data_IF_104859109842
#
_entry.id   IF_104859109842
#
_cell.length_a   1.000
_cell.length_b   1.000
_cell.length_c   1.000
_cell.angle_alpha   90.00
_cell.angle_beta   90.00
_cell.angle_gamma   90.00
#
_symmetry.space_group_name_H-M   'P 1'
#
loop_
_entity.id
_entity.type
_entity.pdbx_description
1 polymer ?
#
# COMPACT_ATOMS: atom_id res chain seq x y z
N UNK A 1 -9.05 -29.42 -14.92
CA UNK A 1 -7.91 -28.52 -16.75
C UNK A 1 -6.48 -28.43 -16.53
N UNK A 2 -5.91 -28.49 -16.96
CA UNK A 2 -3.86 -27.91 -16.78
C UNK A 2 -4.39 -26.79 -17.08
N UNK A 3 -3.95 -25.89 -15.95
CA UNK A 3 -3.73 -24.51 -16.14
C UNK A 3 -1.98 -24.00 -15.69
N UNK A 4 -1.90 -23.20 -16.25
CA UNK A 4 -0.47 -22.35 -16.27
C UNK A 4 -0.43 -21.09 -15.67
N UNK A 5 -0.03 -20.06 -15.28
CA UNK A 5 0.28 -19.08 -14.88
C UNK A 5 1.92 -18.91 -15.32
N UNK A 6 2.25 -17.11 -15.08
CA UNK A 6 3.06 -16.18 -15.53
C UNK A 6 3.15 -15.13 -15.15
N UNK A 7 4.33 -14.50 -14.83
CA UNK A 7 4.60 -12.77 -14.41
C UNK A 7 5.09 -12.46 -15.52
N UNK A 8 4.56 -11.64 -16.52
CA UNK A 8 4.64 -10.70 -17.52
C UNK A 8 5.38 -9.41 -17.19
N UNK A 9 6.48 -9.21 -17.55
CA UNK A 9 7.02 -8.12 -17.70
C UNK A 9 7.86 -7.24 -19.38
N UNK A 10 7.14 -6.60 -19.93
CA UNK A 10 7.01 -6.36 -20.93
C UNK A 10 7.43 -7.68 -22.15
N UNK A 11 7.36 -7.82 -23.21
CA UNK A 11 7.99 -8.59 -23.98
C UNK A 11 8.40 -9.73 -24.19
N UNK A 12 9.60 -9.71 -23.55
CA UNK A 12 10.76 -10.16 -23.53
C UNK A 12 10.87 -11.28 -21.62
N UNK A 13 10.45 -10.90 -20.66
CA UNK A 13 10.37 -11.67 -19.45
C UNK A 13 9.60 -11.82 -18.91
N UNK A 14 9.61 -13.17 -19.07
CA UNK A 14 8.04 -13.78 -17.97
C UNK A 14 9.23 -14.95 -17.12
N UNK A 15 8.14 -15.08 -16.16
CA UNK A 15 8.45 -15.94 -15.05
C UNK A 15 7.17 -16.67 -14.86
N UNK A 16 7.57 -18.11 -15.08
CA UNK A 16 6.84 -19.45 -15.03
C UNK A 16 6.16 -19.25 -13.59
N UNK A 17 4.95 -19.87 -13.16
CA UNK A 17 4.14 -19.81 -12.02
C UNK A 17 3.93 -21.31 -11.71
N UNK A 18 4.07 -21.78 -10.65
CA UNK A 18 3.88 -23.16 -9.96
C UNK A 18 2.20 -23.28 -9.54
N UNK A 19 1.68 -23.78 -10.14
CA UNK A 19 0.04 -23.43 -9.61
C UNK A 19 -0.31 -24.50 -8.90
N UNK A 20 -0.98 -24.38 -7.56
CA UNK A 20 -1.42 -25.82 -6.36
C UNK A 20 -2.76 -25.12 -6.92
N UNK A 21 -3.44 -26.47 -7.09
CA UNK A 21 -5.17 -26.23 -7.05
C UNK A 21 -5.76 -26.25 -5.48
N UNK A 22 -6.69 -25.24 -5.59
CA UNK A 22 -7.23 -25.40 -3.94
C UNK A 22 -8.28 -25.52 -4.29
N UNK A 23 -9.15 -26.31 -3.66
CA UNK A 23 -11.06 -26.66 -3.87
C UNK A 23 -11.23 -24.77 -2.85
N UNK A 24 -12.41 -24.57 -3.67
CA UNK A 24 -13.10 -23.17 -3.51
C UNK A 24 -14.43 -23.83 -3.24
N UNK A 25 -15.68 -23.92 -2.61
CA UNK A 25 -16.58 -24.26 -2.44
C UNK A 25 -17.47 -22.19 -2.87
N UNK A 26 -17.15 -21.48 -2.28
CA UNK A 26 -17.17 -20.28 -2.62
C UNK A 26 -17.12 -19.95 -4.10
N UNK A 27 -16.58 -20.38 -4.91
CA UNK A 27 -16.19 -20.12 -6.76
C UNK A 27 -17.67 -21.06 -7.31
N UNK A 28 -18.40 -22.03 -6.49
CA UNK A 28 -19.63 -22.36 -7.10
C UNK A 28 -20.88 -21.84 -6.76
N UNK A 29 -20.84 -21.40 -5.37
CA UNK A 29 -21.90 -20.53 -4.52
C UNK A 29 -21.95 -19.42 -5.69
N UNK A 30 -21.17 -18.92 -5.62
CA UNK A 30 -20.75 -17.35 -6.46
C UNK A 30 -21.34 -17.21 -8.07
N UNK A 31 -20.84 -18.62 -8.68
CA UNK A 31 -21.23 -18.77 -9.65
C UNK A 31 -22.66 -18.41 -10.02
N UNK A 32 -23.77 -18.46 -9.18
CA UNK A 32 -25.27 -18.40 -9.63
C UNK A 32 -25.14 -19.91 -10.67
N UNK A 33 -24.72 -20.76 -11.22
CA UNK A 33 -25.13 -21.78 -11.94
C UNK A 33 -25.30 -23.17 -11.63
N UNK A 34 -26.18 -23.50 -11.69
CA UNK A 34 -26.60 -24.84 -10.92
C UNK A 34 -26.32 -25.68 -11.84
N UNK A 35 -25.42 -25.83 -12.79
CA UNK A 35 -25.05 -26.93 -14.00
C UNK A 35 -23.41 -27.12 -13.61
N UNK A 36 -23.00 -26.64 -13.44
CA UNK A 36 -21.54 -26.37 -12.81
C UNK A 36 -20.87 -26.37 -12.07
N UNK A 37 -20.01 -27.56 -11.50
CA UNK A 37 -19.58 -27.16 -10.23
C UNK A 37 -17.71 -26.20 -10.55
N UNK A 38 -17.82 -25.68 -9.71
CA UNK A 38 -16.47 -24.75 -9.56
C UNK A 38 -15.55 -24.83 -8.52
N UNK A 39 -15.41 -25.91 -7.18
CA UNK A 39 -15.04 -26.33 -6.53
C UNK A 39 -13.30 -26.31 -6.82
N UNK A 40 -13.04 -26.54 -7.81
CA UNK A 40 -11.76 -26.61 -8.17
C UNK A 40 -11.36 -25.34 -8.71
N UNK A 41 -12.24 -24.37 -8.90
CA UNK A 41 -11.74 -22.86 -9.61
C UNK A 41 -10.20 -22.03 -9.00
N UNK A 42 -10.27 -22.64 -7.39
CA UNK A 42 -9.17 -21.89 -7.06
C UNK A 42 -7.77 -22.58 -7.04
N UNK A 43 -6.93 -21.70 -6.91
CA UNK A 43 -5.29 -22.20 -7.06
C UNK A 43 -4.65 -21.10 -5.71
N UNK A 44 -3.26 -21.79 -5.58
CA UNK A 44 -2.43 -20.77 -4.90
C UNK A 44 -1.48 -20.85 -5.80
N UNK A 45 -0.02 -20.10 -5.75
CA UNK A 45 0.94 -20.07 -6.24
C UNK A 45 2.44 -19.63 -5.18
N UNK A 46 3.73 -19.62 -5.40
CA UNK A 46 4.24 -19.30 -4.94
C UNK A 46 5.54 -18.19 -5.72
N UNK A 47 5.83 -16.93 -5.44
CA UNK A 47 6.33 -16.32 -6.32
C UNK A 47 7.93 -15.69 -5.56
N UNK A 48 8.90 -15.96 -6.34
CA UNK A 48 10.07 -16.14 -5.44
C UNK A 48 10.82 -14.67 -5.65
N UNK A 49 10.55 -13.71 -4.88
CA UNK A 49 11.04 -12.31 -5.35
C UNK A 49 12.16 -12.13 -6.01
N UNK A 50 13.13 -13.06 -5.94
CA UNK A 50 15.14 -12.68 -6.32
C UNK A 50 14.55 -12.72 -8.12
N UNK A 51 13.31 -13.59 -8.73
CA UNK A 51 12.92 -13.76 -9.77
C UNK A 51 12.47 -12.16 -10.39
N UNK A 52 12.16 -11.33 -9.72
CA UNK A 52 11.39 -10.45 -10.42
C UNK A 52 12.24 -8.95 -10.58
N UNK A 53 13.73 -9.26 -9.80
CA UNK A 53 14.30 -7.86 -9.89
C UNK A 53 15.12 -7.77 -11.10
N UNK A 54 15.27 -6.81 -11.88
CA UNK A 54 15.37 -6.20 -12.80
C UNK A 54 16.58 -5.51 -13.46
N UNK A 55 17.13 -4.87 -12.14
CA UNK A 55 17.85 -3.71 -12.21
C UNK A 55 17.86 -2.79 -12.21
N UNK A 56 16.18 -2.48 -12.85
CA UNK A 56 15.61 -0.91 -13.01
C UNK A 56 14.83 -0.63 -11.70
N UNK A 57 14.91 0.94 -11.88
CA UNK A 57 14.61 1.75 -10.77
C UNK A 57 12.81 1.19 -10.97
N UNK A 58 11.81 0.79 -11.52
CA UNK A 58 10.70 0.29 -11.71
C UNK A 58 10.45 -0.73 -12.67
N UNK A 59 9.53 -1.95 -12.26
CA UNK A 59 9.58 -2.97 -13.13
C UNK A 59 8.11 -3.81 -12.66
N UNK A 60 6.77 -3.26 -13.71
CA UNK A 60 5.78 -3.72 -13.29
C UNK A 60 5.45 -5.21 -13.94
N UNK A 61 5.06 -6.17 -13.14
CA UNK A 61 4.98 -7.50 -13.73
C UNK A 61 3.32 -8.09 -13.75
N UNK A 62 3.12 -8.60 -14.79
CA UNK A 62 1.46 -8.47 -14.96
C UNK A 62 1.30 -10.21 -14.65
N UNK A 63 0.26 -10.34 -13.52
CA UNK A 63 -0.18 -11.83 -13.70
C UNK A 63 -1.31 -12.32 -14.80
N UNK A 64 -0.36 -13.44 -15.01
CA UNK A 64 -1.47 -13.95 -16.84
C UNK A 64 -1.67 -15.35 -15.97
N UNK A 65 -2.83 -16.08 -16.58
CA UNK A 65 -2.94 -17.33 -16.18
C UNK A 65 -3.39 -17.71 -17.45
N UNK A 66 -3.43 -19.00 -17.78
CA UNK A 66 -3.85 -19.45 -18.93
C UNK A 66 -4.80 -21.42 -18.78
N UNK A 67 -5.44 -21.34 -19.56
CA UNK A 67 -6.19 -22.61 -18.89
C UNK A 67 -6.19 -23.32 -20.26
N UNK A 68 -6.43 -24.92 -21.08
CA UNK A 68 -6.25 -25.67 -21.97
C UNK A 68 -7.40 -25.79 -21.92
N UNK A 69 -8.27 -25.40 -23.43
CA UNK A 69 -9.59 -25.25 -23.34
C UNK A 69 -9.92 -26.50 -24.38
N UNK A 70 -9.64 -28.02 -25.11
CA UNK A 70 -9.62 -28.49 -25.72
C UNK A 70 -8.23 -28.18 -27.00
N UNK A 71 -7.64 -27.21 -27.18
CA UNK A 71 -6.52 -26.86 -27.96
C UNK A 71 -5.25 -26.69 -27.58
N UNK A 72 -4.12 -26.40 -28.37
CA UNK A 72 -2.64 -27.14 -28.13
C UNK A 72 -2.69 -26.06 -27.09
N UNK A 73 -2.96 -24.67 -27.72
CA UNK A 73 -2.34 -23.57 -27.25
C UNK A 73 -3.23 -23.24 -26.02
N UNK A 74 -3.18 -22.76 -24.62
CA UNK A 74 -3.77 -22.20 -23.96
C UNK A 74 -4.31 -20.81 -23.91
N UNK A 75 -5.83 -21.00 -23.76
CA UNK A 75 -6.46 -19.50 -23.40
C UNK A 75 -5.82 -18.57 -22.68
N UNK A 76 -5.31 -17.47 -22.85
CA UNK A 76 -4.75 -16.65 -21.67
C UNK A 76 -5.58 -15.44 -21.41
N UNK A 77 -5.03 -14.82 -20.31
CA UNK A 77 -5.91 -13.64 -19.73
C UNK A 77 -5.29 -13.29 -18.27
N UNK A 78 -5.26 -11.77 -18.05
CA UNK A 78 -5.10 -10.96 -16.98
C UNK A 78 -5.81 -11.85 -15.78
N UNK A 79 -4.89 -12.11 -14.64
CA UNK A 79 -5.44 -12.33 -13.33
C UNK A 79 -6.77 -11.16 -13.05
N UNK A 80 -7.35 -10.92 -12.56
CA UNK A 80 -8.33 -10.17 -12.13
C UNK A 80 -8.71 -10.42 -10.82
N UNK A 81 -8.99 -8.98 -10.10
CA UNK A 81 -9.06 -9.02 -8.87
C UNK A 81 -10.85 -8.21 -9.16
N UNK A 82 -12.28 -8.74 -8.18
CA UNK A 82 -12.80 -7.31 -7.74
C UNK A 82 -12.68 -7.18 -6.20
N UNK A 83 -13.32 -5.97 -6.55
CA UNK A 83 -12.88 -5.17 -5.32
C UNK A 83 -11.93 -4.53 -4.75
N UNK A 84 -12.09 -3.40 -3.66
CA UNK A 84 -10.58 -2.18 -3.79
C UNK A 84 -10.58 -3.05 -2.04
N UNK A 85 -9.37 -4.23 -2.28
CA UNK A 85 -8.64 -4.75 -1.14
C UNK A 85 -7.20 -4.13 -1.53
N UNK A 86 -6.21 -3.21 -0.30
CA UNK A 86 -5.15 -2.83 -0.18
C UNK A 86 -4.30 -4.02 -0.31
N UNK A 87 -3.70 -4.53 -0.89
CA UNK A 87 -2.69 -5.68 -0.92
C UNK A 87 -1.32 -5.22 -0.16
N UNK A 88 -1.14 -6.10 0.44
CA UNK A 88 0.06 -5.91 1.86
C UNK A 88 1.36 -5.75 0.91
N UNK A 89 2.42 -4.39 0.66
CA UNK A 89 3.45 -4.11 0.10
C UNK A 89 4.59 -5.06 1.02
N UNK A 90 5.54 -6.07 0.47
CA UNK A 90 6.39 -7.02 0.63
C UNK A 90 8.00 -6.01 0.36
N UNK A 91 8.32 -5.65 1.42
CA UNK A 91 10.40 -5.14 1.64
C UNK A 91 10.88 -6.44 0.86
N UNK A 92 11.97 -6.34 0.44
CA UNK A 92 12.66 -7.17 0.32
C UNK A 92 14.47 -6.58 0.44
N UNK A 93 14.69 -5.05 1.08
CA UNK A 93 15.58 -4.59 1.71
C UNK A 93 15.30 -3.12 2.15
N UNK A 94 15.55 -2.34 2.43
CA UNK A 94 15.30 -1.08 3.12
C UNK A 94 14.80 0.08 1.67
N UNK A 95 15.25 -0.24 0.58
CA UNK A 95 15.12 0.12 -0.46
C UNK A 95 14.41 0.02 -1.96
N UNK A 96 13.78 -1.33 -1.51
CA UNK A 96 13.50 -2.15 -2.47
C UNK A 96 12.34 -2.85 -2.33
N UNK A 97 10.89 -2.67 -2.86
CA UNK A 97 9.73 -3.12 -2.87
C UNK A 97 8.75 -4.03 -3.75
N UNK A 98 8.22 -4.72 -3.42
CA UNK A 98 7.03 -5.17 -3.99
C UNK A 98 5.53 -4.25 -3.58
N UNK A 99 4.89 -3.51 -4.66
CA UNK A 99 3.85 -3.59 -4.14
C UNK A 99 2.97 -4.31 -5.45
N UNK A 100 1.83 -5.13 -4.70
CA UNK A 100 0.57 -5.50 -6.02
C UNK A 100 -0.22 -4.17 -5.89
N UNK A 101 -0.65 -4.59 -7.00
CA UNK A 101 -1.64 -3.04 -7.86
C UNK A 101 -2.97 -4.31 -8.48
N UNK A 102 -4.14 -3.04 -8.47
CA UNK A 102 -5.14 -3.27 -9.17
C UNK A 102 -5.16 -2.00 -9.93
N UNK A 103 -5.17 -2.16 -11.41
CA UNK A 103 -5.07 -1.34 -12.24
C UNK A 103 -6.00 -1.86 -13.45
N UNK A 104 -7.49 -1.32 -13.65
CA UNK A 104 -8.41 -2.01 -14.65
C UNK A 104 -8.64 -3.18 -13.91
N UNK A 105 -9.06 -3.60 -13.00
CA UNK A 105 -9.33 -5.01 -12.45
C UNK A 105 -8.26 -5.86 -12.57
N UNK A 106 -6.85 -5.46 -13.00
CA UNK A 106 -5.93 -6.39 -13.28
C UNK A 106 -4.73 -6.74 -12.27
N UNK A 107 -4.55 -7.61 -11.62
CA UNK A 107 -3.08 -7.84 -10.79
C UNK A 107 -2.39 -7.64 -11.10
N UNK A 108 -1.18 -7.08 -10.75
CA UNK A 108 0.12 -6.45 -11.14
C UNK A 108 0.95 -6.80 -9.32
N UNK A 109 2.04 -6.99 -9.82
CA UNK A 109 3.43 -6.68 -9.03
C UNK A 109 4.58 -5.70 -9.29
N UNK A 110 4.59 -4.79 -8.82
CA UNK A 110 5.15 -3.68 -9.36
C UNK A 110 7.08 -3.88 -8.45
N UNK A 111 7.98 -4.06 -8.79
CA UNK A 111 9.12 -3.93 -7.82
C UNK A 111 9.05 -2.44 -8.39
N UNK A 112 9.72 -1.91 -6.82
CA UNK A 112 10.50 -0.32 -6.96
C UNK A 112 11.37 -0.30 -6.63
N UNK A 113 12.42 0.46 -6.82
CA UNK A 113 13.56 0.84 -6.00
C UNK A 113 13.19 1.91 -5.79
N UNK A 114 13.33 2.48 -4.68
CA UNK A 114 13.12 3.53 -3.82
C UNK A 114 14.27 3.90 -3.18
N UNK A 115 14.21 5.85 -3.90
CA UNK A 115 15.16 6.80 -3.54
C UNK A 115 15.66 7.31 -2.59
N UNK A 116 14.25 7.09 -1.50
CA UNK A 116 14.30 7.30 0.16
C UNK A 116 12.97 6.47 1.05
N UNK A 117 13.66 6.34 2.18
CA UNK A 117 12.49 6.13 3.39
C UNK A 117 12.56 7.02 4.17
N UNK A 118 11.18 6.88 4.68
CA UNK A 118 11.36 7.68 6.66
C UNK A 118 11.98 6.59 7.51
N UNK A 119 12.31 6.90 8.07
CA UNK A 119 13.60 6.54 9.26
C UNK A 119 12.46 6.94 9.99
N UNK A 120 11.71 8.35 10.92
CA UNK A 120 11.49 8.53 11.94
C UNK A 120 10.74 9.35 11.47
N UNK A 121 9.27 10.03 12.79
CA UNK A 121 8.85 11.06 12.36
C UNK A 121 8.27 11.59 14.10
N UNK A 122 8.67 12.52 14.40
CA UNK A 122 7.98 13.19 16.11
C UNK A 122 7.39 14.62 15.86
N UNK A 123 7.18 15.01 16.55
CA UNK A 123 6.23 16.13 17.22
C UNK A 123 6.92 17.40 18.17
N UNK A 124 6.83 18.37 17.79
CA UNK A 124 7.29 19.40 19.34
C UNK A 124 6.09 20.01 19.79
N UNK A 125 4.72 19.98 19.44
CA UNK A 125 3.29 20.19 19.46
C UNK A 125 2.77 20.95 18.02
N UNK A 126 3.91 21.84 17.50
CA UNK A 126 3.35 23.27 16.74
C UNK A 126 4.16 21.93 15.03
N UNK A 127 5.27 21.60 15.55
CA UNK A 127 5.40 21.12 13.90
C UNK A 127 5.22 19.44 14.03
N UNK A 128 5.67 18.88 12.84
CA UNK A 128 5.96 17.45 12.85
C UNK A 128 7.61 17.44 11.70
N UNK A 129 8.39 16.78 12.93
CA UNK A 129 9.69 16.34 12.15
C UNK A 129 9.94 15.33 11.10
N UNK A 130 9.71 15.09 10.23
CA UNK A 130 10.16 13.92 9.08
C UNK A 130 11.35 13.71 9.31
N UNK A 131 11.94 12.79 9.27
CA UNK A 131 13.35 12.44 9.45
C UNK A 131 13.37 11.08 8.52
N UNK A 132 14.20 11.06 7.08
CA UNK A 132 14.63 10.14 6.49
C UNK A 132 15.58 9.96 5.91
N UNK A 133 15.59 8.64 4.99
CA UNK A 133 17.47 8.23 4.53
C UNK A 133 17.41 8.33 3.03
N UNK A 134 18.61 8.59 2.14
CA UNK A 134 18.20 8.23 0.76
C UNK A 134 18.88 6.96 0.13
N UNK A 135 18.83 6.49 -0.60
CA UNK A 135 19.32 4.97 -0.77
C UNK A 135 20.79 5.77 -1.26
N UNK A 136 21.32 4.50 -1.15
CA UNK A 136 22.86 4.57 -1.94
C UNK A 136 23.11 5.08 -3.39
N UNK A 137 23.50 5.76 -3.89
CA UNK A 137 23.82 6.22 -5.48
C UNK A 137 22.32 7.35 -5.88
N UNK A 138 21.34 7.55 -4.39
CA UNK A 138 20.13 8.81 -4.98
C UNK A 138 20.67 9.32 -5.61
N UNK A 139 20.32 10.33 -6.73
CA UNK A 139 20.29 11.43 -7.44
C UNK A 139 20.98 12.69 -6.22
N UNK A 140 21.78 13.68 -6.76
CA UNK A 140 21.85 14.64 -5.75
C UNK A 140 20.83 15.83 -5.40
N UNK A 141 20.93 17.33 -5.45
CA UNK A 141 20.29 18.17 -4.95
C UNK A 141 18.39 18.02 -4.55
N UNK A 142 18.91 17.36 -3.50
CA UNK A 142 17.46 17.28 -2.67
C UNK A 142 17.60 18.62 -1.54
N UNK A 143 16.21 19.66 -2.44
CA UNK A 143 16.11 20.76 -1.86
C UNK A 143 14.72 21.00 -1.25
N UNK A 144 13.74 20.23 -1.18
CA UNK A 144 12.76 20.10 0.09
C UNK A 144 12.01 18.57 0.13
N UNK A 145 11.26 18.49 1.45
CA UNK A 145 10.38 17.38 1.35
C UNK A 145 9.10 18.22 1.01
N UNK A 146 8.59 17.74 -0.25
CA UNK A 146 6.82 18.38 -0.12
C UNK A 146 6.07 17.45 -0.11
N UNK A 147 5.00 18.21 0.68
CA UNK A 147 3.73 17.63 1.50
C UNK A 147 2.65 18.01 0.09
N UNK A 148 1.96 17.28 -0.56
CA UNK A 148 0.91 17.28 -1.49
C UNK A 148 -0.72 16.86 -1.14
N UNK A 149 -1.77 17.84 -1.51
CA UNK A 149 -3.13 16.71 -1.10
C UNK A 149 -3.50 16.71 -2.07
N UNK A 150 -3.79 15.35 -1.96
CA UNK A 150 -4.23 14.18 -3.77
C UNK A 150 -5.21 14.87 -4.50
N UNK A 151 -6.16 15.48 -3.60
CA UNK A 151 -7.35 15.69 -4.47
C UNK A 151 -7.11 17.15 -4.43
N UNK A 152 -6.99 18.35 -4.20
CA UNK A 152 -6.89 19.54 -4.63
C UNK A 152 -5.67 20.07 -4.87
N UNK A 153 -4.20 19.00 -5.19
CA UNK A 153 -3.22 19.08 -5.70
C UNK A 153 -2.52 20.75 -4.76
N UNK A 154 -3.07 20.68 -3.85
CA UNK A 154 -2.49 22.23 -3.19
C UNK A 154 -1.06 21.26 -2.47
N UNK A 155 0.09 22.16 -2.63
CA UNK A 155 1.51 21.50 -2.50
C UNK A 155 2.20 22.58 -1.63
N UNK A 156 2.89 21.82 -0.40
CA UNK A 156 3.89 22.85 0.33
C UNK A 156 5.28 22.12 0.14
N UNK A 157 6.10 23.43 -0.48
CA UNK A 157 7.66 22.76 -0.30
C UNK A 157 8.43 22.96 1.13
N UNK A 158 9.01 22.30 1.85
CA UNK A 158 9.91 22.65 3.00
C UNK A 158 11.00 22.42 2.80
N UNK A 159 11.50 23.45 3.45
CA UNK A 159 13.20 23.11 3.23
C UNK A 159 14.24 21.68 4.50
N UNK A 160 14.88 21.41 3.68
CA UNK A 160 15.46 19.93 3.98
C UNK A 160 16.54 20.45 4.38
N UNK A 161 17.34 19.93 5.86
CA UNK A 161 18.93 19.11 6.27
C UNK A 161 18.85 17.90 5.58
N UNK A 162 20.46 17.91 5.01
CA UNK A 162 20.71 17.09 4.53
C UNK A 162 21.80 17.01 5.21
N UNK A 163 22.43 15.94 5.75
CA UNK A 163 23.67 15.31 6.42
C UNK A 163 24.02 13.58 5.76
N UNK A 164 25.00 14.12 4.67
CA UNK A 164 25.02 12.83 4.18
C UNK A 164 24.22 11.77 3.23
N UNK A 165 23.66 10.79 4.00
CA UNK A 165 22.16 10.17 3.54
C UNK A 165 21.13 10.46 4.01
N UNK A 166 21.12 11.50 5.53
CA UNK A 166 20.03 10.97 6.25
C UNK A 166 19.59 12.39 5.22
N UNK A 167 18.42 12.91 5.93
CA UNK A 167 17.55 14.10 5.53
C UNK A 167 16.84 14.74 6.74
N UNK A 168 15.96 15.56 6.99
CA UNK A 168 15.32 16.25 8.11
C UNK A 168 14.10 17.17 7.50
N UNK A 169 13.04 17.44 7.74
CA UNK A 169 12.07 18.38 7.51
C UNK A 169 11.17 19.17 8.62
N UNK A 170 10.93 20.03 8.68
CA UNK A 170 9.81 20.21 9.49
C UNK A 170 8.34 20.72 8.86
N UNK A 171 7.32 20.00 9.37
CA UNK A 171 6.34 20.19 8.43
C UNK A 171 5.09 21.29 9.47
N UNK A 172 5.08 21.94 9.57
CA UNK A 172 3.97 22.58 10.42
C UNK A 172 2.36 22.26 10.50
N UNK A 173 2.33 22.25 11.55
CA UNK A 173 0.60 21.28 11.82
C UNK A 173 -0.43 22.17 11.30
N UNK A 174 0.05 23.43 11.15
CA UNK A 174 -1.01 24.44 10.85
C UNK A 174 -1.06 24.49 9.57
N UNK A 175 -0.90 23.90 8.79
CA UNK A 175 -0.89 23.46 7.25
C UNK A 175 -2.36 22.66 7.07
N UNK A 176 -2.73 22.23 8.33
CA UNK A 176 -3.67 20.98 7.66
C UNK A 176 -4.90 21.85 9.20
N UNK A 177 -6.31 21.62 8.91
CA UNK A 177 -7.36 21.30 9.77
C UNK A 177 -8.52 22.34 8.80
N UNK A 178 -8.37 22.85 7.70
CA UNK A 178 -9.04 23.15 7.39
C UNK A 178 -9.87 22.04 6.20
N UNK A 179 -9.81 20.48 5.88
CA UNK A 179 -11.09 20.08 5.24
C UNK A 179 -12.44 19.70 5.91
N UNK A 180 -13.23 20.12 5.05
CA UNK A 180 -14.56 20.12 6.01
C UNK A 180 -15.01 18.57 5.65
N UNK A 181 -14.88 17.80 6.72
CA UNK A 181 -15.63 16.11 6.40
C UNK A 181 -14.69 15.04 7.19
N UNK A 182 -14.71 14.44 6.11
CA UNK A 182 -13.30 13.60 6.20
C UNK A 182 -12.60 13.54 6.50
N UNK A 183 -11.62 12.24 6.25
CA UNK A 183 -10.33 12.04 6.07
C UNK A 183 -9.42 12.42 4.42
N UNK A 184 -8.34 13.71 4.83
CA UNK A 184 -7.77 14.04 3.64
C UNK A 184 -6.55 13.94 3.67
N UNK A 185 -5.84 13.24 2.25
CA UNK A 185 -4.86 12.17 2.28
C UNK A 185 -3.58 13.75 1.70
N UNK A 186 -2.30 13.50 2.22
CA UNK A 186 -1.25 14.36 1.96
C UNK A 186 -0.31 13.29 1.58
N UNK A 187 0.50 13.26 -0.03
CA UNK A 187 1.30 12.69 0.51
C UNK A 187 2.85 13.33 0.03
N UNK A 188 3.57 12.58 1.26
CA UNK A 188 4.91 13.27 1.49
C UNK A 188 6.05 12.76 0.15
N UNK A 189 7.26 13.15 -0.49
CA UNK A 189 7.90 12.78 -1.07
C UNK A 189 9.00 14.14 -1.12
N UNK A 190 10.17 14.05 -1.90
CA UNK A 190 11.62 14.81 -2.19
C UNK A 190 11.41 15.46 -3.68
N UNK A 191 11.88 16.42 -3.23
CA UNK A 191 11.87 17.66 -4.50
C UNK A 191 13.00 18.26 -4.74
N UNK A 192 13.54 17.23 -5.84
CA UNK A 192 15.37 18.01 -6.38
C UNK A 192 15.32 19.07 -7.09
N UNK A 193 16.71 19.57 -6.82
CA UNK A 193 16.91 20.42 -8.69
C UNK A 193 16.76 20.20 -9.41
N UNK A 194 15.48 21.45 -10.22
CA UNK A 194 14.84 21.02 -11.51
C UNK A 194 13.82 20.60 -11.57
N UNK A 195 13.24 20.19 -10.07
CA UNK A 195 11.82 20.17 -9.81
C UNK A 195 11.00 18.37 -9.88
N UNK A 196 12.47 17.92 -9.91
CA UNK A 196 12.14 16.50 -9.71
C UNK A 196 11.55 15.89 -8.48
N UNK A 197 10.37 15.20 -8.89
CA UNK A 197 9.87 14.75 -7.59
C UNK A 197 9.50 13.43 -7.17
N UNK A 198 9.74 13.13 -6.11
CA UNK A 198 9.88 11.70 -5.98
C UNK A 198 9.14 10.92 -4.69
N UNK A 199 8.28 10.12 -4.77
CA UNK A 199 7.73 9.68 -2.79
C UNK A 199 8.42 8.91 -2.06
N UNK A 200 8.34 9.31 -0.92
CA UNK A 200 9.05 9.05 0.10
C UNK A 200 8.07 7.66 0.96
N UNK A 201 8.83 6.29 0.86
CA UNK A 201 8.29 5.28 1.61
C UNK A 201 8.59 5.37 2.28
N UNK A 202 7.37 4.39 3.69
CA UNK A 202 7.36 4.05 5.16
C UNK A 202 7.20 2.63 5.07
N UNK A 203 8.34 2.29 5.80
CA UNK A 203 8.37 0.49 6.04
C UNK A 203 7.24 0.40 7.13
N UNK A 204 6.91 -0.92 7.62
CA UNK A 204 6.08 -1.48 8.80
C UNK A 204 6.71 -0.90 9.69
N UNK A 205 7.88 -1.33 10.45
CA UNK A 205 8.40 -1.14 11.66
C UNK A 205 8.68 0.76 12.21
N UNK A 206 8.01 0.98 11.33
CA UNK A 206 7.57 2.63 11.15
C UNK A 206 6.25 2.83 12.06
N UNK A 207 5.89 2.65 13.33
CA UNK A 207 4.94 2.78 13.99
C UNK A 207 4.37 4.15 13.61
N UNK A 208 2.66 4.03 13.26
CA UNK A 208 1.67 5.10 12.96
C UNK A 208 1.94 6.31 13.68
N UNK A 209 1.57 7.63 13.63
CA UNK A 209 2.56 8.72 14.25
C UNK A 209 0.74 9.37 14.31
N UNK A 210 0.25 9.88 14.95
CA UNK A 210 -0.77 11.11 15.52
C UNK A 210 -0.50 12.17 16.08
N UNK A 211 -0.79 12.95 15.79
CA UNK A 211 -0.41 14.35 16.54
C UNK A 211 -1.75 15.19 16.31
N UNK A 212 -2.23 15.99 17.80
CA UNK A 212 -3.51 16.82 17.31
C UNK A 212 -3.37 18.13 16.91
N UNK A 213 -4.11 18.54 16.06
CA UNK A 213 -4.12 19.89 15.29
C UNK A 213 -5.65 20.64 15.52
N UNK A 214 -6.13 20.84 16.60
CA UNK A 214 -6.83 21.08 17.36
C UNK A 214 -8.25 21.41 17.06
N UNK A 215 -9.35 21.60 17.61
CA UNK A 215 -10.77 21.37 17.03
C UNK A 215 -11.55 20.43 17.13
N UNK A 216 -10.43 19.06 18.01
CA UNK A 216 -10.82 17.51 17.59
C UNK A 216 -10.87 16.58 16.60
N UNK A 217 -9.41 17.43 15.70
CA UNK A 217 -8.75 16.81 14.68
C UNK A 217 -7.49 16.31 14.78
N UNK A 218 -6.90 15.07 13.82
CA UNK A 218 -5.39 14.90 14.22
C UNK A 218 -4.64 14.91 12.83
N UNK A 219 -3.70 14.81 12.61
CA UNK A 219 -2.79 14.68 11.48
C UNK A 219 -1.73 13.46 12.07
N UNK A 220 -2.58 12.33 10.94
CA UNK A 220 -2.11 10.57 11.09
C UNK A 220 -0.72 10.80 10.47
N UNK A 221 0.38 9.70 10.62
CA UNK A 221 1.46 9.77 9.67
C UNK A 221 1.53 8.36 9.49
N UNK A 222 1.32 7.64 8.62
CA UNK A 222 1.10 6.38 7.88
C UNK A 222 1.66 6.19 6.74
N UNK A 223 1.38 4.52 6.30
CA UNK A 223 1.90 3.92 5.32
C UNK A 223 0.53 4.33 4.71
N UNK A 224 0.44 4.08 3.35
CA UNK A 224 -0.75 4.51 2.58
C UNK A 224 -0.62 3.08 1.73
N UNK A 225 -1.81 2.56 1.00
CA UNK A 225 -1.70 1.25 0.45
C UNK A 225 -0.32 1.13 -0.71
N UNK A 226 0.25 2.03 -1.05
CA UNK A 226 1.44 1.63 -1.67
C UNK A 226 2.65 1.46 -0.99
N UNK A 227 2.87 2.04 0.46
CA UNK A 227 3.90 1.62 1.14
C UNK A 227 4.34 3.15 1.18
N UNK A 228 3.93 4.32 1.23
CA UNK A 228 4.75 5.77 0.75
C UNK A 228 4.02 5.88 1.74
N UNK A 229 4.62 7.36 2.35
CA UNK A 229 4.45 8.07 3.58
C UNK A 229 2.94 9.12 2.74
N UNK A 230 2.17 8.66 3.96
CA UNK A 230 0.68 10.09 3.69
C UNK A 230 0.92 10.81 4.99
N UNK A 231 0.77 11.82 4.72
CA UNK A 231 0.12 12.80 6.25
C UNK A 231 -1.46 12.70 6.23
N UNK A 232 -1.98 12.22 6.79
CA UNK A 232 -3.66 12.52 7.04
C UNK A 232 -4.69 13.57 7.67
N UNK A 233 -4.47 14.05 7.42
CA UNK A 233 -5.97 15.36 8.28
C UNK A 233 -7.69 14.16 8.55
N UNK A 234 -7.70 14.13 9.50
CA UNK A 234 -8.95 13.71 9.89
C UNK A 234 -9.29 14.40 11.04
N UNK A 235 -10.77 14.48 11.58
CA UNK A 235 -11.47 13.82 13.06
C UNK A 235 -10.73 13.12 13.91
N UNK A 236 -10.45 13.15 14.68
CA UNK A 236 -10.33 11.97 15.76
C UNK A 236 -11.18 11.18 16.29
N UNK A 237 -10.14 9.64 15.50
CA UNK A 237 -11.64 8.75 15.24
C UNK A 237 -10.19 7.26 16.04
N UNK A 238 -11.20 6.28 16.72
CA UNK A 238 -10.18 4.87 16.40
C UNK A 238 -10.02 4.49 15.49
N UNK A 239 -8.25 3.92 16.20
CA UNK A 239 -7.54 3.45 14.89
C UNK A 239 -7.00 1.85 15.28
N UNK A 240 -7.37 1.14 14.50
CA UNK A 240 -6.68 -0.88 14.66
C UNK A 240 -5.78 -0.39 13.95
N UNK A 241 -5.05 -0.54 14.47
CA UNK A 241 -3.12 -0.97 14.09
C UNK A 241 -2.75 -1.94 14.24
N UNK A 242 -3.46 -2.86 15.08
CA UNK A 242 -2.91 -4.65 15.30
C UNK A 242 -4.13 -5.48 14.54
N UNK A 243 -3.50 -6.33 13.98
CA UNK A 243 -5.07 -7.24 13.48
C UNK A 243 -4.02 -8.83 13.36
N UNK A 244 -4.34 -9.86 14.73
CA UNK A 244 -3.50 -10.86 14.51
C UNK A 244 -4.54 -11.86 14.84
N UNK A 245 -4.37 -13.46 14.10
CA UNK A 245 -4.92 -14.51 14.50
C UNK A 245 -4.27 -14.99 15.60
N UNK A 246 -5.00 -15.21 17.30
CA UNK A 246 -4.18 -15.79 18.65
C UNK A 246 -5.02 -17.50 19.04
N UNK A 247 -4.56 -18.52 18.24
CA UNK A 247 -4.95 -19.99 18.40
C UNK A 247 -6.43 -19.59 18.12
N UNK A 248 -7.38 -19.09 17.24
CA UNK A 248 -8.63 -19.17 17.15
C UNK A 248 -9.43 -17.78 17.15
N UNK A 249 -9.24 -16.88 18.20
CA UNK A 249 -9.77 -15.77 17.87
C UNK A 249 -9.08 -14.60 17.28
N UNK A 250 -10.08 -14.05 16.68
CA UNK A 250 -9.22 -12.46 15.50
C UNK A 250 -9.14 -11.19 16.36
N UNK A 251 -7.98 -11.19 17.02
CA UNK A 251 -7.65 -9.74 17.78
C UNK A 251 -7.32 -9.04 17.24
N UNK A 252 -8.08 -7.73 17.79
CA UNK A 252 -7.82 -6.43 17.05
C UNK A 252 -7.49 -5.45 18.20
N UNK A 253 -6.81 -4.89 17.62
CA UNK A 253 -6.04 -3.47 19.16
C UNK A 253 -6.04 -2.18 18.23
N UNK A 254 -5.89 -1.53 18.85
CA UNK A 254 -5.76 -0.04 18.67
C UNK A 254 -5.47 1.02 19.40
N UNK A 255 -5.76 2.19 19.65
CA UNK A 255 -5.60 3.55 19.67
C UNK A 255 -7.09 4.57 19.77
N UNK A 256 -7.43 4.86 20.81
CA UNK A 256 -8.60 5.90 20.32
C UNK A 256 -8.19 7.16 21.78
N UNK A 257 -7.75 8.08 21.13
CA UNK A 257 -7.11 9.24 22.55
C UNK A 257 -8.40 10.15 23.02
N UNK A 258 -9.58 9.39 22.59
CA UNK A 258 -11.56 9.86 23.25
C UNK A 258 -11.27 9.58 24.72
N UNK A 259 -11.92 9.88 25.35
CA UNK A 259 -12.57 9.49 26.61
C UNK A 259 -13.88 8.42 26.27
N UNK A 260 -14.42 7.58 27.22
CA UNK A 260 -15.66 6.95 27.31
C UNK A 260 -15.43 5.75 26.47
N UNK A 261 -16.02 4.67 26.67
CA UNK A 261 -16.29 3.30 26.33
C UNK A 261 -16.40 3.45 24.88
N UNK A 262 -16.06 2.43 24.14
CA UNK A 262 -16.16 2.56 22.67
C UNK A 262 -16.75 1.33 22.57
N UNK A 263 -17.57 0.92 21.01
CA UNK A 263 -18.46 -0.06 20.79
C UNK A 263 -17.39 -0.42 18.84
N UNK A 264 -16.97 -1.93 19.27
CA UNK A 264 -16.56 -1.89 17.82
C UNK A 264 -17.22 -2.68 17.13
N UNK A 265 -18.29 -2.42 16.22
CA UNK A 265 -18.99 -2.71 15.15
C UNK A 265 -18.26 -3.61 14.06
N UNK A 266 -18.07 -5.09 13.35
CA UNK A 266 -17.87 -5.49 12.54
C UNK A 266 -18.94 -5.72 11.43
N UNK A 267 -19.20 -4.68 10.67
CA UNK A 267 -19.72 -4.49 9.29
C UNK A 267 -19.10 -5.23 7.76
N UNK A 268 -20.36 -6.36 7.43
CA UNK A 268 -19.91 -6.61 6.00
C UNK A 268 -21.02 -5.60 4.81
N UNK A 269 -19.98 -4.73 4.13
CA UNK A 269 -20.35 -3.84 3.06
C UNK A 269 -21.39 -4.44 2.15
N UNK A 270 -20.91 -6.22 1.99
CA UNK A 270 -22.03 -6.74 1.40
C UNK A 270 -23.47 -7.20 1.44
N UNK A 271 -23.41 -6.83 2.69
CA UNK A 271 -25.08 -7.75 3.33
C UNK A 271 -25.32 -6.65 4.11
N UNK A 272 -24.61 -5.97 4.45
CA UNK A 272 -25.64 -5.05 5.89
C UNK A 272 -25.91 -5.88 7.08
N UNK A 273 -24.91 -7.14 7.71
CA UNK A 273 -25.42 -7.78 8.49
C UNK A 273 -24.54 -6.94 9.49
N UNK A 274 -24.66 -6.85 10.20
CA UNK A 274 -24.07 -6.23 11.84
C UNK A 274 -23.96 -7.67 12.74
N UNK A 275 -22.77 -7.75 13.30
CA UNK A 275 -22.34 -9.28 14.32
C UNK A 275 -21.61 -8.13 15.49
N UNK A 276 -22.47 -8.44 16.41
CA UNK A 276 -22.17 -7.64 18.27
C UNK A 276 -21.02 -8.59 18.22
#
# INVERSE_FOLDING_TARGET
RARVAWLRAGKRRAVPLRLRTLRSREATLASKQGLHSYDRAGFETVVDPAKLLTGRASTTWNLELGAYAGSLLPRTGPVRMSGSCPLPVRHLDDFVRIAPTVQSGKLRLRVEQLQARLVEHSSDGERVRIKGELTAGAPGGLVAVRVENWRTKEAHDLPVTVDGRTFAAEVPLALFGAAEGGADPWGVGLVREGGAWSTLAVRPDIAPGRYGIGGGRELMVLANPSGNTELRDQTVRPVVDTVRWDDGPLVLAGSYPGAGPRELVLAHSGHAEETA
#
